data_IF_269598917416
#
_entry.id   IF_269598917416
#
_cell.length_a   1.000
_cell.length_b   1.000
_cell.length_c   1.000
_cell.angle_alpha   90.00
_cell.angle_beta   90.00
_cell.angle_gamma   90.00
#
_symmetry.space_group_name_H-M   'P 1'
#
loop_
_entity.id
_entity.type
_entity.pdbx_description
1 polymer ?
#
# COMPACT_ATOMS: atom_id res chain seq x y z
N UNK A 1 74.97 -5.56 26.03
CA UNK A 1 74.92 -5.35 24.49
C UNK A 1 74.02 -6.49 23.64
N UNK A 2 72.63 -5.85 23.88
CA UNK A 2 71.30 -6.35 23.41
C UNK A 2 70.67 -5.13 22.61
N UNK A 3 70.75 -5.52 21.68
CA UNK A 3 69.62 -4.60 20.39
C UNK A 3 68.51 -4.89 20.15
N UNK A 4 67.93 -3.84 20.17
CA UNK A 4 66.16 -3.67 20.44
C UNK A 4 65.87 -3.71 18.85
N UNK A 5 65.01 -4.46 18.40
CA UNK A 5 64.28 -4.51 17.48
C UNK A 5 63.38 -3.86 17.50
N UNK A 6 62.79 -2.69 17.01
CA UNK A 6 61.88 -1.92 16.73
C UNK A 6 60.82 -2.59 15.64
N UNK A 7 59.55 -3.01 16.09
CA UNK A 7 58.74 -3.18 15.08
C UNK A 7 57.87 -2.35 14.58
N UNK A 8 57.91 -1.98 13.35
CA UNK A 8 56.94 -0.95 12.78
C UNK A 8 55.44 -1.26 12.60
N UNK A 9 54.60 -1.35 13.49
CA UNK A 9 53.42 -1.52 13.05
C UNK A 9 52.60 -0.21 11.99
N UNK A 10 52.61 -1.32 10.66
CA UNK A 10 51.87 -0.77 9.75
C UNK A 10 50.84 -0.22 10.28
N UNK A 11 50.10 1.10 10.14
CA UNK A 11 48.82 1.29 9.96
C UNK A 11 48.66 0.79 9.12
N UNK A 12 47.43 0.07 8.59
CA UNK A 12 46.76 0.21 7.62
C UNK A 12 45.39 1.22 7.54
N UNK A 13 46.02 2.08 6.75
CA UNK A 13 44.90 3.67 6.77
C UNK A 13 43.39 2.52 6.22
N UNK A 14 42.44 2.70 6.92
CA UNK A 14 41.16 2.80 6.55
C UNK A 14 41.10 3.63 5.84
N UNK A 15 40.86 3.12 4.30
CA UNK A 15 39.95 4.23 3.32
C UNK A 15 38.91 4.46 3.94
N UNK A 16 38.02 5.73 4.03
CA UNK A 16 36.91 5.89 3.58
C UNK A 16 35.97 5.44 2.80
N UNK A 17 35.16 4.48 3.05
CA UNK A 17 34.28 3.81 1.93
C UNK A 17 33.29 4.85 1.95
N UNK A 18 33.30 5.56 0.53
CA UNK A 18 32.48 6.26 0.33
C UNK A 18 31.06 5.60 -0.17
N UNK A 19 30.34 5.03 0.63
CA UNK A 19 29.04 4.60 -0.22
C UNK A 19 28.35 5.76 -0.98
N UNK A 20 28.98 5.40 -2.23
CA UNK A 20 27.92 6.19 -3.41
C UNK A 20 26.94 6.13 -2.97
N UNK A 21 25.97 6.90 -3.05
CA UNK A 21 24.66 6.86 -2.89
C UNK A 21 23.75 5.85 -4.20
N UNK A 22 22.59 5.25 -3.54
CA UNK A 22 22.26 3.81 -4.54
C UNK A 22 21.93 4.89 -5.29
N UNK A 23 22.04 3.99 -6.99
CA UNK A 23 21.26 4.36 -8.23
C UNK A 23 19.64 3.69 -8.19
N UNK A 24 19.13 3.97 -8.95
CA UNK A 24 17.59 3.18 -9.17
C UNK A 24 18.27 2.06 -10.08
N UNK A 25 19.22 2.37 -11.19
CA UNK A 25 19.64 0.84 -11.44
C UNK A 25 20.40 -0.05 -11.15
N UNK A 26 21.13 0.20 -9.98
CA UNK A 26 21.67 -0.90 -8.72
C UNK A 26 20.47 -1.34 -7.96
N UNK A 27 19.27 -0.98 -7.95
CA UNK A 27 18.24 -1.13 -7.12
C UNK A 27 17.49 -2.60 -8.10
N UNK A 28 17.41 -1.88 -9.72
CA UNK A 28 16.65 -2.63 -10.39
C UNK A 28 17.49 -3.79 -10.83
N UNK A 29 18.94 -3.80 -10.83
CA UNK A 29 19.44 -4.87 -11.34
C UNK A 29 19.37 -6.05 -10.13
N UNK A 30 19.59 -5.49 -9.19
CA UNK A 30 19.23 -6.86 -7.99
C UNK A 30 17.84 -7.45 -8.26
N UNK A 31 16.51 -6.40 -8.52
CA UNK A 31 15.10 -6.74 -8.49
C UNK A 31 15.54 -7.74 -9.14
N UNK A 32 15.52 -7.22 -10.97
CA UNK A 32 16.28 -8.67 -12.38
C UNK A 32 16.51 -9.84 -11.84
N UNK A 33 17.85 -9.62 -11.26
CA UNK A 33 18.59 -11.05 -10.54
C UNK A 33 17.46 -11.83 -10.02
N UNK A 34 16.45 -11.29 -9.28
CA UNK A 34 15.22 -12.28 -8.55
C UNK A 34 14.32 -13.12 -9.16
N UNK A 35 14.48 -12.43 -10.47
CA UNK A 35 13.27 -12.66 -11.63
C UNK A 35 13.14 -13.84 -11.88
N UNK A 36 12.23 -14.32 -11.51
CA UNK A 36 11.50 -15.29 -12.23
C UNK A 36 10.59 -15.78 -13.45
N UNK A 37 11.04 -16.11 -14.37
CA UNK A 37 10.00 -15.92 -15.70
C UNK A 37 8.22 -16.86 -15.05
N UNK A 38 8.27 -17.77 -14.71
CA UNK A 38 6.91 -18.75 -14.37
C UNK A 38 6.82 -18.09 -13.39
N UNK A 39 6.98 -17.46 -12.40
CA UNK A 39 5.92 -16.49 -12.12
C UNK A 39 5.77 -15.09 -12.25
N UNK A 40 6.51 -14.40 -13.03
CA UNK A 40 5.97 -13.45 -13.42
C UNK A 40 4.80 -13.81 -14.77
N UNK A 41 4.48 -14.79 -15.46
CA UNK A 41 3.58 -15.27 -16.18
C UNK A 41 2.34 -15.71 -15.30
N UNK A 42 2.52 -16.13 -14.08
CA UNK A 42 1.34 -16.55 -13.17
C UNK A 42 0.51 -15.28 -12.61
N UNK A 43 1.67 -14.24 -12.02
CA UNK A 43 1.10 -12.79 -11.92
C UNK A 43 0.95 -12.06 -12.86
N UNK A 44 1.26 -11.80 -13.86
CA UNK A 44 0.52 -11.50 -15.20
C UNK A 44 -1.20 -11.83 -15.11
N UNK A 45 -0.99 -12.84 -15.17
CA UNK A 45 -2.68 -13.70 -15.01
C UNK A 45 -3.70 -13.19 -13.96
N UNK A 46 -2.82 -13.24 -12.69
CA UNK A 46 -3.67 -13.29 -11.29
C UNK A 46 -3.71 -11.64 -11.38
N UNK A 47 -2.85 -10.63 -11.71
CA UNK A 47 -3.28 -9.18 -11.83
C UNK A 47 -4.29 -8.73 -13.03
N UNK A 48 -4.62 -9.12 -13.98
CA UNK A 48 -5.43 -9.36 -15.00
C UNK A 48 -5.01 -7.94 -16.16
N UNK A 49 -3.42 -8.57 -16.63
CA UNK A 49 -3.08 -7.48 -17.54
C UNK A 49 -3.41 -7.66 -19.08
N UNK A 50 -4.44 -8.13 -19.13
CA UNK A 50 -4.81 -8.44 -20.35
C UNK A 50 -5.75 -7.11 -21.10
N UNK A 51 -5.91 -7.17 -22.36
CA UNK A 51 -6.17 -5.69 -22.91
C UNK A 51 -7.66 -6.28 -22.39
N UNK A 52 -7.96 -4.45 -21.70
CA UNK A 52 -9.46 -4.30 -21.09
C UNK A 52 -9.77 -4.24 -19.62
N UNK A 53 -8.27 -5.25 -19.04
CA UNK A 53 -8.16 -5.32 -17.96
C UNK A 53 -7.62 -4.30 -16.90
N UNK A 54 -7.83 -4.24 -15.52
CA UNK A 54 -7.24 -3.63 -14.75
C UNK A 54 -6.02 -3.35 -14.53
N UNK A 55 -5.48 -4.03 -14.93
CA UNK A 55 -3.95 -4.13 -15.01
C UNK A 55 -3.20 -4.36 -16.08
N UNK A 56 -4.28 -3.36 -16.97
CA UNK A 56 -3.54 -3.74 -18.91
C UNK A 56 -2.30 -2.71 -18.53
N UNK A 57 -1.58 -3.71 -19.32
CA UNK A 57 0.19 -3.16 -19.50
C UNK A 57 1.15 -3.25 -18.58
N UNK A 58 0.68 -3.62 -17.60
CA UNK A 58 1.45 -4.04 -16.02
C UNK A 58 2.83 -5.07 -16.93
N UNK A 59 3.68 -4.78 -16.74
CA UNK A 59 5.16 -6.34 -16.37
C UNK A 59 5.39 -6.89 -14.87
N UNK A 60 5.91 -8.23 -15.01
CA UNK A 60 6.48 -8.45 -14.26
C UNK A 60 7.66 -9.52 -14.20
N UNK A 61 8.32 -9.01 -13.03
CA UNK A 61 9.73 -9.93 -12.70
C UNK A 61 9.44 -11.41 -11.99
N UNK A 62 8.23 -11.06 -11.45
CA UNK A 62 7.99 -12.90 -10.60
C UNK A 62 8.52 -12.70 -9.04
N UNK A 63 8.90 -11.51 -8.70
CA UNK A 63 9.13 -11.65 -7.26
C UNK A 63 8.64 -11.56 -6.09
N UNK A 64 8.85 -12.13 -5.35
CA UNK A 64 7.93 -12.66 -3.62
C UNK A 64 8.11 -10.89 -3.15
N UNK A 65 6.93 -10.64 -2.69
CA UNK A 65 6.65 -9.25 -1.69
C UNK A 65 8.00 -9.71 -0.46
N UNK A 66 8.02 -10.63 -0.02
CA UNK A 66 9.15 -11.07 1.18
C UNK A 66 10.20 -10.59 0.59
N UNK A 67 10.79 -10.91 -0.69
CA UNK A 67 11.99 -10.66 -1.14
C UNK A 67 11.88 -9.17 -1.70
N UNK A 68 10.72 -8.24 -2.39
CA UNK A 68 10.69 -7.13 -2.38
C UNK A 68 10.88 -5.97 -1.15
N UNK A 69 10.68 -6.44 -0.08
CA UNK A 69 11.04 -5.80 1.58
C UNK A 69 11.86 -5.81 1.71
N UNK A 70 12.99 -7.47 1.51
CA UNK A 70 14.76 -7.40 1.69
C UNK A 70 15.28 -6.44 0.91
N UNK A 71 15.05 -6.28 -0.29
CA UNK A 71 15.53 -5.33 -0.85
C UNK A 71 15.41 -3.33 -0.79
N UNK A 72 14.00 -3.56 -0.54
CA UNK A 72 13.42 -2.16 0.21
C UNK A 72 14.02 -1.74 1.04
N UNK A 73 14.58 -2.87 2.80
CA UNK A 73 15.33 -2.23 3.56
C UNK A 73 16.72 -2.15 3.58
N UNK A 74 17.25 -3.16 2.55
CA UNK A 74 18.76 -2.65 1.95
C UNK A 74 18.87 -0.93 1.67
N UNK A 75 17.85 -0.51 0.45
CA UNK A 75 18.07 0.33 -0.38
C UNK A 75 17.14 1.41 0.67
N UNK A 76 16.72 1.43 1.88
CA UNK A 76 15.91 2.55 2.60
C UNK A 76 16.55 3.51 2.58
N UNK A 77 17.68 4.41 2.11
CA UNK A 77 18.20 5.44 1.82
C UNK A 77 18.26 5.68 0.67
N UNK A 78 17.44 5.34 -0.44
CA UNK A 78 17.34 6.13 -1.59
C UNK A 78 17.07 7.45 -1.34
N UNK A 79 17.06 8.26 -2.41
CA UNK A 79 16.52 9.80 -2.51
C UNK A 79 15.34 9.97 -3.38
N UNK A 80 14.63 10.86 -3.20
CA UNK A 80 13.06 10.93 -4.41
C UNK A 80 13.25 10.97 -5.34
N UNK A 81 14.17 11.35 -5.96
CA UNK A 81 14.91 11.01 -8.12
C UNK A 81 14.84 9.47 -7.76
N UNK A 82 15.58 9.21 -6.97
CA UNK A 82 15.42 7.12 -6.77
C UNK A 82 13.74 6.61 -6.65
N UNK A 83 13.53 6.96 -6.12
CA UNK A 83 11.91 6.49 -5.49
C UNK A 83 11.39 7.28 -6.89
N UNK A 84 11.17 8.00 -7.31
CA UNK A 84 10.53 8.69 -8.70
C UNK A 84 10.64 7.82 -9.75
N UNK A 85 11.81 7.17 -9.92
CA UNK A 85 12.10 6.64 -11.10
C UNK A 85 11.55 4.93 -10.98
N UNK A 86 11.75 4.52 -9.76
CA UNK A 86 11.53 3.02 -9.04
C UNK A 86 10.33 3.27 -9.61
N UNK A 87 9.16 3.89 -8.95
CA UNK A 87 7.85 3.91 -9.39
C UNK A 87 7.16 4.12 -10.24
N UNK A 88 7.57 4.95 -11.48
CA UNK A 88 7.45 5.29 -12.58
C UNK A 88 7.78 3.68 -13.51
N UNK A 89 8.49 2.91 -13.06
CA UNK A 89 8.91 2.13 -13.98
C UNK A 89 7.55 1.22 -14.16
N UNK A 90 7.50 0.38 -15.65
CA UNK A 90 6.62 -0.31 -16.50
C UNK A 90 6.51 -2.08 -15.60
N UNK A 91 7.59 -2.46 -14.53
CA UNK A 91 6.98 -3.33 -14.32
C UNK A 91 6.91 -3.31 -12.44
N UNK A 92 5.73 -4.12 -12.14
CA UNK A 92 5.07 -3.93 -11.10
C UNK A 92 5.86 -3.91 -9.82
N UNK A 93 6.92 -5.17 -9.48
CA UNK A 93 7.21 -5.11 -8.34
C UNK A 93 8.54 -4.39 -8.53
N UNK A 94 9.25 -3.64 -9.44
CA UNK A 94 9.87 -2.12 -9.26
C UNK A 94 8.98 -0.83 -8.50
N UNK A 95 7.73 -0.68 -9.12
CA UNK A 95 7.27 0.12 -7.86
C UNK A 95 6.95 -0.23 -7.02
N UNK A 96 6.11 -1.39 -6.61
CA UNK A 96 6.31 -1.66 -4.96
C UNK A 96 7.15 -1.65 -4.51
N UNK A 97 8.72 -2.24 -4.65
CA UNK A 97 9.98 -1.78 -4.06
C UNK A 97 9.85 -0.33 -3.53
N UNK A 98 9.69 0.37 -4.92
CA UNK A 98 10.01 2.20 -4.44
C UNK A 98 8.95 2.38 -3.65
N UNK A 99 7.88 2.37 -2.99
CA UNK A 99 6.44 2.59 -2.52
C UNK A 99 6.95 2.02 -1.19
N UNK A 100 7.58 0.77 -0.84
CA UNK A 100 8.21 -0.06 0.58
C UNK A 100 8.99 0.59 0.94
N UNK A 101 9.85 1.44 0.05
CA UNK A 101 11.15 2.08 0.43
C UNK A 101 10.68 3.46 1.39
N UNK A 102 9.90 3.79 0.84
CA UNK A 102 8.95 5.48 0.99
C UNK A 102 8.27 4.86 2.14
N UNK A 103 7.61 4.09 2.61
CA UNK A 103 6.64 3.21 3.85
C UNK A 103 7.90 3.40 4.99
N UNK A 104 8.81 2.52 4.11
CA UNK A 104 9.65 2.27 5.98
C UNK A 104 10.61 3.47 6.37
N UNK A 105 10.89 4.64 5.16
CA UNK A 105 11.18 6.28 5.40
C UNK A 105 10.43 6.91 5.95
N UNK A 106 9.24 6.94 5.99
CA UNK A 106 7.92 7.52 6.41
C UNK A 106 7.83 6.78 7.84
N UNK A 107 7.58 5.68 8.12
CA UNK A 107 7.51 4.92 8.99
C UNK A 107 8.72 5.35 10.35
N UNK A 108 9.97 5.54 9.82
CA UNK A 108 11.49 5.22 10.70
C UNK A 108 11.90 6.85 11.02
N UNK A 109 11.61 7.42 10.05
CA UNK A 109 11.81 9.06 10.48
C UNK A 109 10.69 9.61 11.80
N UNK A 110 10.52 10.34 12.27
CA UNK A 110 9.57 10.76 13.51
C UNK A 110 9.63 12.09 12.98
N UNK A 111 10.67 13.12 12.17
CA UNK A 111 10.44 14.21 11.58
C UNK A 111 9.38 14.54 10.98
N UNK A 112 8.34 15.68 11.43
CA UNK A 112 7.24 16.00 10.89
C UNK A 112 7.09 16.44 9.76
N UNK A 113 8.39 17.28 9.42
CA UNK A 113 8.73 17.89 7.91
C UNK A 113 9.28 16.99 7.15
N UNK A 114 9.72 15.76 8.05
CA UNK A 114 10.49 14.95 6.41
C UNK A 114 8.66 13.60 5.99
N UNK A 115 8.27 13.66 7.62
CA UNK A 115 6.99 12.80 7.36
C UNK A 115 6.15 13.35 6.17
N UNK A 116 5.59 14.58 6.25
CA UNK A 116 5.08 15.56 5.43
C UNK A 116 5.42 15.35 3.94
N UNK A 117 6.78 15.36 3.74
CA UNK A 117 7.41 15.36 2.29
C UNK A 117 7.42 14.07 1.94
N UNK A 118 7.15 12.87 2.44
CA UNK A 118 7.20 11.86 2.09
C UNK A 118 5.93 11.41 1.71
N UNK A 119 4.36 11.76 2.44
CA UNK A 119 3.15 12.05 1.76
C UNK A 119 2.91 13.29 1.20
N UNK A 120 3.69 13.99 0.46
CA UNK A 120 3.40 15.28 -0.54
C UNK A 120 4.08 13.85 -1.97
N UNK A 121 5.37 13.17 -1.45
CA UNK A 121 5.59 12.68 -2.88
C UNK A 121 5.06 11.16 -2.99
N UNK A 122 4.03 10.75 -1.85
CA UNK A 122 3.05 9.64 -2.15
C UNK A 122 2.28 10.12 -3.19
N UNK A 123 1.19 11.25 -2.53
CA UNK A 123 0.34 11.64 -3.18
C UNK A 123 0.12 12.14 -4.74
N UNK A 124 1.46 12.25 -5.03
CA UNK A 124 2.42 13.05 -6.15
C UNK A 124 2.35 11.63 -7.37
N UNK A 125 2.73 10.55 -6.93
CA UNK A 125 2.79 9.29 -7.54
C UNK A 125 1.29 8.65 -7.90
N UNK A 126 0.18 8.81 -7.22
CA UNK A 126 -1.17 7.94 -7.55
C UNK A 126 -1.28 7.57 -8.73
N UNK A 127 -0.73 8.21 -9.71
CA UNK A 127 -0.59 7.65 -11.23
C UNK A 127 -0.16 6.51 -11.61
N UNK A 128 0.86 6.44 -10.73
CA UNK A 128 1.90 5.05 -10.45
C UNK A 128 1.50 3.91 -9.62
N UNK A 129 0.62 4.66 -9.07
CA UNK A 129 0.11 3.45 -7.87
C UNK A 129 -1.23 2.96 -8.19
N UNK A 130 -1.08 2.17 -9.15
CA UNK A 130 -2.27 1.68 -9.91
C UNK A 130 -2.91 0.16 -10.31
N UNK A 131 -2.66 0.02 -8.85
CA UNK A 131 -2.82 -1.54 -9.19
C UNK A 131 -3.62 -2.18 -7.42
N UNK A 132 -4.21 -2.94 -6.91
CA UNK A 132 -4.58 -2.97 -5.71
C UNK A 132 -3.60 -3.20 -4.38
N UNK A 133 -2.73 -4.00 -4.68
CA UNK A 133 -1.40 -4.65 -4.06
C UNK A 133 -0.86 -3.04 -3.94
N UNK A 134 -0.70 -2.11 -4.74
CA UNK A 134 0.47 -1.11 -4.30
C UNK A 134 -0.21 -0.70 -3.40
N UNK A 135 -1.34 -0.03 -3.14
CA UNK A 135 -2.43 0.60 -2.88
C UNK A 135 -2.58 -0.11 -0.82
N UNK A 136 -2.92 -1.06 -1.05
CA UNK A 136 -3.73 -1.84 -0.05
C UNK A 136 -2.68 -2.09 0.68
N UNK A 137 -0.95 -2.19 0.15
CA UNK A 137 0.45 -2.58 1.34
C UNK A 137 0.99 -1.41 1.92
N UNK A 138 0.60 -0.21 0.91
CA UNK A 138 1.17 1.39 1.77
C UNK A 138 0.19 2.28 1.69
N UNK A 139 -0.68 2.79 1.72
CA UNK A 139 -1.93 4.00 1.57
C UNK A 139 -1.93 3.92 3.21
N UNK A 140 -2.47 3.43 3.99
CA UNK A 140 -3.05 3.24 4.99
C UNK A 140 -1.72 3.55 6.37
N UNK A 141 -0.63 2.96 5.84
CA UNK A 141 0.88 2.83 6.76
C UNK A 141 1.47 4.47 6.67
N UNK A 142 1.04 4.88 5.84
CA UNK A 142 1.60 6.24 5.07
C UNK A 142 0.65 7.51 5.75
N UNK A 143 -0.25 7.54 4.47
CA UNK A 143 -1.29 8.35 4.43
C UNK A 143 -2.59 8.19 5.71
N UNK A 144 -2.71 7.01 5.78
CA UNK A 144 -3.69 6.85 7.08
C UNK A 144 -3.10 7.03 8.74
N UNK A 145 -1.57 6.95 8.87
CA UNK A 145 -1.11 7.39 9.86
C UNK A 145 -0.74 8.85 10.06
N UNK A 146 -0.38 8.93 8.72
CA UNK A 146 0.02 10.31 8.94
C UNK A 146 -1.31 11.81 9.31
N UNK A 147 -2.59 11.07 9.11
CA UNK A 147 -3.90 11.74 8.80
C UNK A 147 -4.93 11.67 10.57
N UNK A 148 -3.67 10.67 11.30
CA UNK A 148 -4.00 10.59 12.69
C UNK A 148 -4.68 11.59 13.36
N UNK A 149 -4.10 12.70 13.58
CA UNK A 149 -4.26 13.75 14.43
C UNK A 149 -4.18 14.86 13.44
N UNK A 150 -4.75 14.82 12.04
CA UNK A 150 -4.56 15.91 10.85
C UNK A 150 -6.07 15.75 10.46
N UNK A 151 -6.33 17.24 9.74
CA UNK A 151 -7.52 17.09 8.86
C UNK A 151 -7.29 16.08 7.54
N UNK A 152 -8.69 15.47 7.56
CA UNK A 152 -9.11 14.25 6.71
C UNK A 152 -9.58 14.60 5.74
N UNK A 153 -9.44 15.87 5.04
CA UNK A 153 -10.12 16.54 3.80
C UNK A 153 -9.76 16.20 2.54
N UNK A 154 -8.40 15.62 2.17
CA UNK A 154 -7.50 14.89 1.13
C UNK A 154 -8.12 13.27 0.94
N UNK A 155 -8.70 12.60 1.67
CA UNK A 155 -9.80 11.27 1.76
C UNK A 155 -10.74 11.84 1.09
N UNK A 156 -11.53 12.45 1.07
CA UNK A 156 -12.84 13.30 0.44
C UNK A 156 -12.42 13.81 -1.07
N UNK A 157 -11.37 14.69 -1.12
CA UNK A 157 -10.75 14.59 -2.60
C UNK A 157 -10.41 13.12 -3.34
N UNK A 158 -9.24 12.57 -2.91
CA UNK A 158 -9.53 11.30 -3.43
C UNK A 158 -10.76 10.25 -3.66
N UNK A 159 -11.89 10.55 -2.61
CA UNK A 159 -12.54 9.56 -2.63
C UNK A 159 -13.78 9.95 -4.15
N UNK A 160 -13.41 11.41 -4.51
CA UNK A 160 -14.32 11.92 -5.75
C UNK A 160 -13.63 12.07 -6.82
N UNK A 161 -12.29 11.19 -7.13
CA UNK A 161 -11.57 11.49 -7.77
C UNK A 161 -12.05 10.68 -9.27
N UNK A 162 -11.56 10.74 -10.38
CA UNK A 162 -12.15 9.93 -11.29
C UNK A 162 -11.08 8.91 -11.44
N UNK A 163 -10.21 8.66 -10.90
CA UNK A 163 -9.07 7.94 -10.64
C UNK A 163 -9.61 7.09 -9.69
N UNK A 164 -9.99 5.51 -10.07
CA UNK A 164 -10.91 4.21 -9.30
C UNK A 164 -9.05 4.16 -8.16
N UNK A 165 -7.82 4.32 -8.40
CA UNK A 165 -6.82 3.58 -7.30
C UNK A 165 -6.74 4.91 -6.46
N UNK A 166 -6.88 6.06 -6.43
CA UNK A 166 -7.49 6.93 -5.98
C UNK A 166 -8.93 7.14 -5.16
N UNK A 167 -9.73 6.41 -5.32
CA UNK A 167 -10.21 6.04 -4.67
C UNK A 167 -10.63 5.22 -3.80
N UNK A 168 -9.39 4.25 -4.27
CA UNK A 168 -9.19 3.02 -2.98
C UNK A 168 -8.12 3.47 -2.44
N UNK A 169 -7.52 4.23 -2.40
CA UNK A 169 -6.39 5.06 -1.56
C UNK A 169 -7.26 5.53 -0.34
N UNK A 170 -8.42 6.41 -1.03
CA UNK A 170 -9.09 6.89 0.21
C UNK A 170 -9.71 5.86 0.94
N UNK A 171 -10.10 4.90 1.11
CA UNK A 171 -10.96 3.87 1.58
C UNK A 171 -10.04 2.82 2.13
N UNK A 172 -8.73 2.50 1.80
CA UNK A 172 -8.12 1.48 2.55
C UNK A 172 -7.61 2.17 3.57
N UNK A 173 -6.74 3.66 3.28
CA UNK A 173 -6.18 4.29 4.46
C UNK A 173 -7.24 4.63 5.61
N UNK A 174 -8.20 4.13 5.56
CA UNK A 174 -9.38 4.14 6.62
C UNK A 174 -9.57 3.20 7.14
N UNK A 175 -7.97 1.70 6.82
CA UNK A 175 -8.09 0.80 7.77
C UNK A 175 -6.92 1.38 9.52
N UNK A 176 -5.90 2.45 9.11
CA UNK A 176 -5.85 2.94 10.40
C UNK A 176 -6.20 3.71 11.72
N UNK A 177 -7.48 4.37 11.12
CA UNK A 177 -8.87 4.76 11.88
C UNK A 177 -9.52 3.54 12.56
N UNK A 178 -9.60 2.68 11.44
CA UNK A 178 -10.40 1.39 12.14
C UNK A 178 -9.85 0.67 13.49
N UNK A 179 -8.64 0.49 13.25
CA UNK A 179 -7.77 0.07 14.22
C UNK A 179 -7.72 0.97 15.58
N UNK A 180 -8.18 1.88 15.18
CA UNK A 180 -8.10 2.69 16.76
C UNK A 180 -9.26 3.59 17.19
N UNK A 181 -10.31 2.29 16.60
CA UNK A 181 -11.97 2.81 17.24
C UNK A 181 -12.32 4.07 16.33
N UNK A 182 -11.69 4.77 15.19
CA UNK A 182 -12.54 5.86 14.55
C UNK A 182 -12.74 5.55 13.68
N UNK A 183 -14.46 5.18 12.94
CA UNK A 183 -15.17 4.93 12.43
C UNK A 183 -15.27 6.23 11.41
N UNK A 184 -15.60 7.58 11.82
CA UNK A 184 -16.69 8.20 10.93
C UNK A 184 -16.60 8.60 9.87
N UNK A 185 -14.86 8.55 9.25
CA UNK A 185 -14.76 9.13 8.18
C UNK A 185 -14.63 7.70 7.22
N UNK A 186 -14.48 6.77 7.53
CA UNK A 186 -14.34 5.49 7.04
C UNK A 186 -15.71 5.40 6.27
N UNK A 187 -16.66 5.54 7.47
CA UNK A 187 -18.14 5.01 6.79
C UNK A 187 -19.39 6.29 5.91
N UNK A 188 -18.06 7.13 6.39
CA UNK A 188 -18.56 8.82 5.20
C UNK A 188 -18.15 8.34 3.69
N UNK A 189 -16.56 8.16 3.66
CA UNK A 189 -16.57 7.41 2.71
C UNK A 189 -16.58 6.07 1.58
N UNK A 190 -17.08 4.93 2.61
CA UNK A 190 -18.31 4.37 2.62
C UNK A 190 -19.22 4.59 1.57
N UNK A 191 -20.05 5.95 2.27
CA UNK A 191 -21.25 5.92 1.40
C UNK A 191 -21.12 6.87 0.03
N UNK A 192 -20.14 7.51 -0.06
CA UNK A 192 -19.41 7.92 -1.10
C UNK A 192 -19.03 7.20 -2.12
N UNK A 193 -18.61 5.94 -2.02
CA UNK A 193 -18.34 4.84 -2.93
C UNK A 193 -19.51 3.58 -2.88
N UNK A 194 -20.27 3.83 -2.50
CA UNK A 194 -21.47 3.05 -2.41
C UNK A 194 -21.92 2.60 -3.60
N UNK A 195 -22.12 2.84 -4.69
CA UNK A 195 -23.08 3.43 -5.75
C UNK A 195 -21.71 3.26 -7.03
N UNK A 196 -20.51 3.02 -6.64
CA UNK A 196 -19.37 2.42 -7.39
C UNK A 196 -19.71 1.44 -8.48
N UNK A 197 -18.99 1.68 -9.64
CA UNK A 197 -19.52 0.38 -10.69
C UNK A 197 -18.48 -0.66 -10.66
N UNK A 198 -17.30 -0.57 -10.01
CA UNK A 198 -16.07 -1.64 -10.37
C UNK A 198 -16.11 -2.26 -8.86
N UNK A 199 -15.64 -3.75 -9.48
CA UNK A 199 -15.91 -4.59 -8.24
C UNK A 199 -14.33 -4.65 -7.65
N UNK A 200 -13.33 -4.08 -7.47
CA UNK A 200 -12.28 -3.80 -6.35
C UNK A 200 -12.43 -2.43 -5.37
N UNK A 201 -13.52 -2.15 -5.92
CA UNK A 201 -14.20 -1.06 -5.15
C UNK A 201 -14.92 -1.42 -3.86
N UNK A 202 -15.67 -2.59 -4.65
CA UNK A 202 -16.64 -3.08 -3.57
C UNK A 202 -16.19 -3.72 -2.94
N UNK A 203 -14.77 -4.67 -3.38
CA UNK A 203 -14.03 -5.42 -2.58
C UNK A 203 -13.75 -4.71 -1.18
N UNK A 204 -12.60 -3.41 -1.32
CA UNK A 204 -12.16 -2.57 -0.70
C UNK A 204 -13.27 -2.06 0.22
N UNK A 205 -13.99 -0.98 0.28
CA UNK A 205 -15.07 -1.06 0.91
C UNK A 205 -16.02 -1.92 1.61
N UNK A 206 -16.22 -3.39 1.33
CA UNK A 206 -16.67 -4.14 1.98
C UNK A 206 -15.40 -4.98 3.08
N UNK A 207 -14.48 -4.65 2.77
CA UNK A 207 -13.08 -4.96 3.33
C UNK A 207 -13.19 -4.34 4.36
N UNK A 208 -12.96 -2.91 4.76
CA UNK A 208 -12.98 -1.47 5.29
C UNK A 208 -14.34 -1.70 6.40
N UNK A 209 -15.52 -1.86 6.16
CA UNK A 209 -16.68 -2.45 6.70
C UNK A 209 -16.49 -3.77 7.67
N UNK A 210 -16.29 -4.75 7.03
CA UNK A 210 -15.66 -5.81 7.63
C UNK A 210 -14.94 -5.30 9.12
N UNK A 211 -13.88 -5.02 8.71
CA UNK A 211 -12.77 -4.98 9.75
C UNK A 211 -13.32 -3.50 11.05
N UNK A 212 -14.33 -2.52 10.50
CA UNK A 212 -15.31 -1.92 11.65
C UNK A 212 -15.80 -2.92 12.01
N UNK A 213 -16.79 -4.00 11.42
CA UNK A 213 -17.17 -4.81 12.60
C UNK A 213 -16.97 -5.88 13.39
N UNK A 214 -15.54 -6.03 13.14
CA UNK A 214 -15.00 -6.60 13.85
C UNK A 214 -14.52 -5.96 15.10
N UNK A 215 -14.41 -4.53 15.81
CA UNK A 215 -14.29 -3.95 16.57
C UNK A 215 -15.66 -3.45 17.17
N UNK A 216 -16.60 -3.28 16.36
CA UNK A 216 -17.94 -2.75 16.41
C UNK A 216 -19.00 -3.51 15.63
N UNK A 217 -19.55 -4.34 16.21
CA UNK A 217 -20.73 -5.50 15.02
C UNK A 217 -22.16 -4.63 15.23
N UNK A 218 -22.02 -4.00 16.31
CA UNK A 218 -23.83 -3.07 16.20
C UNK A 218 -23.44 -2.02 15.70
N UNK A 219 -22.48 -1.74 15.04
CA UNK A 219 -22.43 -0.18 14.47
C UNK A 219 -22.47 -0.61 12.88
N UNK A 220 -21.87 -1.91 12.66
CA UNK A 220 -21.80 -2.23 11.32
C UNK A 220 -23.34 -2.32 11.37
N UNK A 221 -23.86 -2.59 11.77
CA UNK A 221 -25.87 -3.43 11.77
C UNK A 221 -26.51 -2.36 11.58
N UNK A 222 -25.84 -1.37 11.77
CA UNK A 222 -27.13 -0.09 12.10
C UNK A 222 -26.45 0.57 11.24
N UNK A 223 -25.30 0.39 10.38
CA UNK A 223 -24.73 1.30 9.07
C UNK A 223 -25.26 0.09 7.96
N UNK A 224 -25.49 -0.70 7.93
CA UNK A 224 -25.73 -1.69 6.69
C UNK A 224 -27.26 -1.77 6.49
N UNK A 225 -27.93 -1.73 7.71
CA UNK A 225 -29.62 -2.12 7.92
C UNK A 225 -30.05 -1.37 6.72
N UNK A 226 -29.99 0.30 7.16
CA UNK A 226 -30.67 1.10 5.93
C UNK A 226 -30.32 0.78 4.83
N UNK A 227 -29.14 0.45 3.73
CA UNK A 227 -28.30 0.32 2.78
C UNK A 227 -28.34 -0.97 2.74
N UNK A 228 -28.18 -2.15 2.60
CA UNK A 228 -27.94 -3.07 2.42
C UNK A 228 -28.62 -4.08 0.95
N UNK A 229 -29.88 -3.41 1.16
CA UNK A 229 -30.66 -4.21 -0.35
C UNK A 229 -30.13 -3.19 -1.16
N UNK A 230 -29.73 -2.23 -1.16
CA UNK A 230 -29.10 -1.33 -3.11
C UNK A 230 -27.39 -1.24 -2.87
N UNK A 231 -27.18 -2.11 -1.84
CA UNK A 231 -25.54 -2.41 -1.88
C UNK A 231 -25.25 -3.39 -2.99
N UNK A 232 -23.95 -3.39 -3.72
CA UNK A 232 -23.61 -3.93 -4.69
C UNK A 232 -23.32 -5.41 -3.87
N UNK A 233 -23.70 -6.45 -4.47
CA UNK A 233 -23.75 -7.05 -3.78
C UNK A 233 -22.35 -8.41 -3.43
N UNK A 234 -21.20 -8.26 -3.80
CA UNK A 234 -19.91 -8.15 -3.32
C UNK A 234 -19.64 -7.40 -2.16
N UNK A 235 -19.76 -6.21 -2.41
CA UNK A 235 -19.58 -5.32 -1.05
C UNK A 235 -20.34 -5.86 -0.06
N UNK A 236 -21.74 -6.34 0.08
CA UNK A 236 -22.32 -6.62 1.01
C UNK A 236 -21.75 -7.74 1.48
N UNK A 237 -21.53 -9.00 0.98
CA UNK A 237 -20.44 -10.26 0.93
C UNK A 237 -19.29 -9.77 1.75
N UNK A 238 -18.74 -8.99 1.35
CA UNK A 238 -17.78 -8.79 2.17
C UNK A 238 -17.53 -8.12 3.28
N UNK A 239 -18.44 -7.27 3.89
CA UNK A 239 -19.05 -6.55 5.12
C UNK A 239 -19.35 -7.43 5.69
N UNK A 240 -20.19 -8.83 5.72
CA UNK A 240 -21.40 -9.16 6.74
C UNK A 240 -20.21 -10.45 6.67
N UNK A 241 -18.80 -10.85 5.86
CA UNK A 241 -18.10 -12.63 5.95
C UNK A 241 -17.76 -12.90 7.16
N UNK A 242 -17.65 -12.00 8.31
CA UNK A 242 -17.43 -12.13 9.86
C UNK A 242 -18.61 -12.50 10.91
N UNK A 243 -19.69 -12.23 10.38
CA UNK A 243 -21.23 -12.42 10.84
C UNK A 243 -21.71 -13.71 11.03
N UNK A 244 -22.25 -14.20 12.27
CA UNK A 244 -22.54 -15.58 12.61
C UNK A 244 -23.52 -16.03 11.16
N UNK A 245 -23.55 -17.51 10.67
CA UNK A 245 -24.16 -17.36 9.48
C UNK A 245 -25.87 -17.28 9.26
N UNK A 246 -26.80 -17.15 10.40
CA UNK A 246 -27.71 -17.09 10.50
C UNK A 246 -27.96 -15.66 10.01
N UNK A 247 -27.41 -14.75 11.09
CA UNK A 247 -27.23 -13.14 10.85
C UNK A 247 -27.25 -12.98 9.01
N UNK A 248 -25.64 -13.72 8.78
CA UNK A 248 -25.20 -13.51 7.43
C UNK A 248 -26.22 -13.80 6.38
N UNK A 249 -26.91 -14.96 6.25
CA UNK A 249 -28.12 -15.49 5.69
C UNK A 249 -29.18 -14.37 5.46
N UNK A 250 -29.42 -13.91 6.76
CA UNK A 250 -30.35 -12.57 6.54
C UNK A 250 -30.50 -11.57 5.79
N UNK A 251 -29.06 -10.97 6.28
CA UNK A 251 -28.59 -9.39 4.91
C UNK A 251 -28.73 -10.34 3.27
N UNK A 252 -28.13 -11.74 3.68
CA UNK A 252 -28.30 -11.82 2.09
C UNK A 252 -29.94 -12.32 1.28
N UNK A 253 -30.37 -12.70 2.24
CA UNK A 253 -31.86 -12.63 1.67
C UNK A 253 -32.79 -12.20 1.78
N UNK A 254 -32.38 -10.88 2.43
CA UNK A 254 -33.23 -9.49 2.69
C UNK A 254 -34.19 -9.54 3.59
N UNK A 255 -33.98 -10.43 4.30
CA UNK A 255 -34.86 -10.66 5.52
C UNK A 255 -34.52 -9.69 7.14
N UNK A 256 -33.61 -8.59 7.23
CA UNK A 256 -33.67 -7.99 7.84
C UNK A 256 -34.63 -6.51 7.86
#
# INVERSE_FOLDING_TARGET
IAGAAGVAKKTELMKPETHATPTAQDIIAELNALGNPDKAAHLSRFFKTGKGQYGEGDLFLGITVPEQRSIALKYRKATPPVLAELISSPYHEIRLTGLLILVDQFTKNKDEAFRQTCVDFYLSQTRNINNWDLVDLTCYKLLGVWLTDKDRGILYVLAHSSNMWEQRIAIVSCMHFVRQGDFRDCLAISDLLLNHSHDLIHKAVGWILREIGKEDEQLLIDYLTPRYKEMPRTMLRYAIERFEEGKRKAFLNSMI
#
